data_IF_114864944104
#
_entry.id   IF_114864944104
#
_cell.length_a   1.000
_cell.length_b   1.000
_cell.length_c   1.000
_cell.angle_alpha   90.00
_cell.angle_beta   90.00
_cell.angle_gamma   90.00
#
_symmetry.space_group_name_H-M   'P 1'
#
loop_
_entity.id
_entity.type
_entity.pdbx_description
1 polymer ?
#
# COMPACT_ATOMS: atom_id res chain seq x y z
N UNK A 1 5.77 -7.53 -1.55
CA UNK A 1 4.96 -8.34 -2.72
C UNK A 1 5.01 -10.08 -1.68
N UNK A 2 5.63 -10.46 -1.20
CA UNK A 2 5.76 -12.09 -0.50
C UNK A 2 4.47 -11.80 0.36
N UNK A 3 4.13 -10.71 1.78
CA UNK A 3 3.05 -11.29 2.30
C UNK A 3 1.41 -11.27 1.63
N UNK A 4 1.77 -10.24 0.24
CA UNK A 4 0.32 -10.44 -0.51
C UNK A 4 0.22 -11.75 -1.53
N UNK A 5 0.98 -12.23 -1.29
CA UNK A 5 1.03 -13.29 -2.31
C UNK A 5 1.31 -14.98 -1.69
N UNK A 6 1.95 -15.30 -0.85
CA UNK A 6 2.43 -16.08 -0.06
C UNK A 6 1.47 -16.28 1.07
N UNK A 7 1.40 -15.48 2.00
CA UNK A 7 0.33 -14.86 3.20
C UNK A 7 -1.18 -14.68 3.02
N UNK A 8 -1.62 -14.43 1.78
CA UNK A 8 -2.62 -13.70 0.80
C UNK A 8 -3.62 -12.49 1.80
N UNK A 9 -2.42 -11.50 2.52
CA UNK A 9 -2.64 -10.15 2.99
C UNK A 9 -3.26 -9.53 2.00
N UNK A 10 -4.09 -8.54 2.40
CA UNK A 10 -4.21 -7.48 1.63
C UNK A 10 -3.11 -6.62 1.33
N UNK A 11 -2.62 -5.64 0.51
CA UNK A 11 -1.89 -4.81 -0.01
C UNK A 11 -1.54 -3.92 1.48
N UNK A 12 -2.40 -3.26 2.14
CA UNK A 12 -2.82 -2.61 3.66
C UNK A 12 -2.20 -3.29 4.55
N UNK A 13 -2.59 -4.21 4.37
CA UNK A 13 -1.98 -5.25 5.62
C UNK A 13 -0.59 -5.39 5.81
N UNK A 14 -0.15 -5.84 4.28
CA UNK A 14 1.13 -6.34 4.31
C UNK A 14 2.14 -5.01 4.48
N UNK A 15 1.60 -4.00 3.72
CA UNK A 15 2.40 -2.55 4.18
C UNK A 15 2.51 -2.33 6.02
N UNK A 16 1.24 -2.63 6.06
CA UNK A 16 1.49 -2.30 7.81
C UNK A 16 2.32 -3.54 8.89
N UNK A 17 2.58 -4.79 8.01
CA UNK A 17 3.26 -5.93 8.84
C UNK A 17 4.92 -5.54 8.63
N UNK A 18 5.11 -4.58 7.49
CA UNK A 18 6.29 -4.77 7.06
C UNK A 18 6.91 -2.79 7.48
N UNK A 19 6.09 -2.27 7.79
CA UNK A 19 6.24 -1.02 8.62
C UNK A 19 6.54 -1.31 9.89
N UNK A 20 5.42 -1.84 10.20
CA UNK A 20 5.77 -2.30 12.10
C UNK A 20 7.05 -2.88 12.23
N UNK A 21 7.69 -3.63 11.18
CA UNK A 21 9.16 -4.07 11.60
C UNK A 21 10.04 -3.53 11.49
N UNK A 22 9.84 -2.29 10.10
CA UNK A 22 10.75 -1.49 9.94
C UNK A 22 10.40 -0.02 9.29
N UNK A 23 10.25 0.70 9.95
CA UNK A 23 9.33 1.77 10.08
C UNK A 23 9.81 3.03 8.80
N UNK A 24 10.91 2.39 7.94
CA UNK A 24 11.59 3.63 7.40
C UNK A 24 11.51 2.74 5.37
N UNK A 25 10.31 2.13 5.68
CA UNK A 25 10.01 1.54 4.14
C UNK A 25 9.22 3.03 3.70
N UNK A 26 9.89 3.26 2.17
CA UNK A 26 9.00 4.14 1.59
C UNK A 26 9.53 4.06 -0.02
N UNK A 27 8.24 3.32 -0.34
CA UNK A 27 8.10 2.26 -1.93
C UNK A 27 8.07 3.61 -2.98
N UNK A 28 8.64 3.74 -3.68
CA UNK A 28 8.11 4.74 -4.68
C UNK A 28 7.00 4.29 -5.42
N UNK A 29 6.44 5.32 -6.17
CA UNK A 29 5.24 5.59 -6.61
C UNK A 29 4.96 4.85 -7.93
N UNK A 30 5.96 4.34 -8.36
CA UNK A 30 6.36 3.14 -9.54
C UNK A 30 5.80 1.58 -9.07
N UNK A 31 6.19 1.47 -7.75
CA UNK A 31 5.94 -0.04 -7.10
C UNK A 31 4.85 0.46 -6.83
N UNK A 32 4.28 1.46 -6.17
CA UNK A 32 2.66 1.31 -5.50
C UNK A 32 2.16 1.16 -6.49
N UNK A 33 1.94 1.97 -7.93
CA UNK A 33 1.42 1.55 -8.75
C UNK A 33 1.57 0.10 -9.16
N UNK A 34 2.15 -0.91 -9.26
CA UNK A 34 2.54 -1.73 -9.64
C UNK A 34 1.57 -2.69 -8.49
N UNK A 35 1.79 -2.27 -7.59
CA UNK A 35 1.09 -2.96 -6.01
C UNK A 35 -0.30 -2.97 -6.49
N UNK A 36 -0.64 -1.83 -6.50
CA UNK A 36 -2.38 -1.72 -6.81
C UNK A 36 -2.84 -2.30 -8.04
N UNK A 37 -2.11 -2.38 -8.88
CA UNK A 37 -2.84 -3.20 -10.30
C UNK A 37 -2.41 -4.68 -9.83
N UNK A 38 -1.76 -4.94 -9.18
CA UNK A 38 -1.32 -6.86 -8.69
C UNK A 38 -2.78 -7.18 -8.17
N UNK A 39 -2.63 -6.05 -7.05
CA UNK A 39 -4.32 -6.33 -6.06
C UNK A 39 -5.27 -6.53 -6.44
N UNK A 40 -5.55 -5.41 -7.06
CA UNK A 40 -6.80 -5.31 -8.29
C UNK A 40 -7.02 -6.54 -9.18
N UNK A 41 -5.91 -6.59 -9.85
CA UNK A 41 -5.81 -7.89 -10.66
C UNK A 41 -6.49 -9.47 -9.94
N UNK A 42 -6.02 -9.58 -8.93
CA UNK A 42 -6.04 -10.71 -8.09
C UNK A 42 -7.48 -10.43 -7.33
N UNK A 43 -7.96 -9.90 -7.06
CA UNK A 43 -9.34 -9.28 -5.96
C UNK A 43 -10.20 -8.67 -6.15
N UNK A 44 -10.27 -7.90 -7.41
CA UNK A 44 -11.13 -7.36 -8.00
C UNK A 44 -10.87 -5.81 -7.54
N UNK A 45 -10.34 -5.50 -6.91
CA UNK A 45 -9.99 -3.88 -6.26
C UNK A 45 -8.57 -4.25 -4.85
N UNK A 46 -8.07 -2.95 -4.90
CA UNK A 46 -6.82 -2.93 -4.01
C UNK A 46 -7.82 -1.90 -2.99
N UNK A 47 -6.84 -2.27 -1.65
CA UNK A 47 -7.11 -1.96 -0.29
C UNK A 47 -6.02 -0.43 -0.08
N UNK A 48 -5.33 -0.17 -0.74
CA UNK A 48 -4.41 1.06 -0.89
C UNK A 48 -4.95 1.94 -2.14
N UNK A 49 -4.84 2.84 -2.22
CA UNK A 49 -5.13 4.56 -2.61
C UNK A 49 -4.01 5.53 -3.04
N UNK A 50 -3.61 5.55 -4.47
CA UNK A 50 -2.81 6.97 -4.53
C UNK A 50 -3.73 7.98 -4.30
N UNK A 51 -3.75 9.08 -3.71
CA UNK A 51 -4.39 10.16 -3.05
C UNK A 51 -4.25 10.76 -4.24
N UNK A 52 -5.11 11.66 -5.12
CA UNK A 52 -5.03 12.18 -6.31
C UNK A 52 -5.11 13.77 -5.52
N UNK A 53 -4.71 14.88 -6.61
CA UNK A 53 -4.32 16.51 -6.33
C UNK A 53 -3.29 16.59 -6.20
N UNK A 54 -2.14 16.52 -5.72
CA UNK A 54 -0.58 16.78 -5.72
C UNK A 54 0.21 16.37 -6.74
N UNK A 55 1.13 17.10 -6.79
CA UNK A 55 2.53 16.80 -8.00
C UNK A 55 2.95 15.66 -7.83
N UNK A 56 3.08 15.02 -6.53
CA UNK A 56 3.61 13.40 -6.35
C UNK A 56 2.10 13.19 -5.73
N UNK A 57 2.03 12.06 -6.36
CA UNK A 57 0.71 10.79 -5.53
C UNK A 57 1.09 10.71 -4.25
N UNK A 58 0.82 10.24 -3.07
CA UNK A 58 1.05 9.54 -2.15
C UNK A 58 0.33 8.49 -2.08
N UNK A 59 0.42 7.11 -1.66
CA UNK A 59 -0.08 6.39 -0.80
C UNK A 59 -1.45 6.93 -0.11
N UNK A 60 -3.02 6.31 0.44
CA UNK A 60 -3.30 6.54 1.25
C UNK A 60 -2.96 5.60 2.76
N UNK A 61 -2.28 5.10 2.91
CA UNK A 61 -1.52 4.24 4.22
C UNK A 61 -0.42 5.60 4.60
N UNK A 62 -0.18 6.39 3.82
CA UNK A 62 0.93 7.20 4.80
C UNK A 62 0.16 8.18 5.27
N UNK A 63 -1.00 8.60 5.35
CA UNK A 63 -1.53 9.15 6.27
C UNK A 63 -2.43 8.90 7.49
N UNK A 64 -1.52 9.04 8.31
CA UNK A 64 -2.16 8.03 9.95
C UNK A 64 -3.42 8.70 9.97
N UNK A 65 -4.40 8.03 9.99
CA UNK A 65 -5.38 8.11 10.81
C UNK A 65 -5.59 9.10 12.36
N UNK A 66 -5.65 10.33 12.23
CA UNK A 66 -5.60 10.85 13.76
C UNK A 66 -6.83 10.88 14.60
N UNK A 67 -6.94 9.37 15.07
CA UNK A 67 -7.98 9.09 15.72
C UNK A 67 -8.45 10.70 17.10
N UNK A 68 -8.95 11.29 16.86
CA UNK A 68 -9.46 12.45 17.99
C UNK A 68 -10.40 11.69 18.65
#
# INVERSE_FOLDING_TARGET
>A
MCLVINEKLSLRQAYYEVSNRRPVIAPNTAFWRQMIAYECKERGKSTVQLLRGMVRPIPDVYVKKQCN
#
